data_IF_755449098837
#
_entry.id   IF_755449098837
#
_cell.length_a   1.000
_cell.length_b   1.000
_cell.length_c   1.000
_cell.angle_alpha   90.00
_cell.angle_beta   90.00
_cell.angle_gamma   90.00
#
_symmetry.space_group_name_H-M   'P 1'
#
loop_
_entity.id
_entity.type
_entity.pdbx_description
1 polymer ?
#
# COMPACT_ATOMS: atom_id res chain seq x y z
N UNK A 1 -4.42 7.12 -18.85
CA UNK A 1 -5.70 7.26 -17.79
C UNK A 1 -4.96 8.48 -16.85
N UNK A 2 -5.95 9.38 -16.94
CA UNK A 2 -5.80 10.32 -16.09
C UNK A 2 -6.00 10.19 -14.48
N UNK A 3 -5.28 10.09 -13.66
CA UNK A 3 -5.39 9.45 -12.52
C UNK A 3 -6.18 11.05 -11.41
N UNK A 4 -7.61 10.67 -11.43
CA UNK A 4 -8.33 11.29 -10.49
C UNK A 4 -8.04 13.08 -10.33
N UNK A 5 -6.93 13.63 -10.95
CA UNK A 5 -6.43 15.03 -11.12
C UNK A 5 -7.31 15.65 -11.98
N UNK A 6 -8.01 17.18 -11.70
CA UNK A 6 -8.23 17.77 -12.95
C UNK A 6 -6.96 18.30 -13.72
N UNK A 7 -6.95 18.26 -15.18
CA UNK A 7 -6.62 18.26 -15.76
C UNK A 7 -5.48 19.78 -15.86
N UNK A 8 -6.17 20.55 -15.07
CA UNK A 8 -6.37 22.55 -14.90
C UNK A 8 -4.85 21.79 -13.30
N UNK A 9 -5.09 20.94 -12.07
CA UNK A 9 -4.21 20.76 -11.31
C UNK A 9 -3.55 20.40 -12.15
N UNK A 10 -3.23 19.28 -12.48
CA UNK A 10 -2.28 17.93 -13.10
C UNK A 10 -1.06 19.30 -14.15
N UNK A 11 -2.03 19.80 -14.53
CA UNK A 11 -0.81 20.77 -15.87
C UNK A 11 -0.25 21.93 -14.25
N UNK A 12 -0.88 22.69 -13.49
CA UNK A 12 -0.81 23.47 -12.97
C UNK A 12 0.69 23.14 -11.81
N UNK A 13 0.19 21.77 -11.12
CA UNK A 13 1.26 21.35 -10.35
C UNK A 13 3.11 20.94 -11.57
N UNK A 14 2.51 20.35 -12.51
CA UNK A 14 3.84 19.76 -13.45
C UNK A 14 4.63 21.08 -13.66
N UNK A 15 3.82 22.46 -13.83
CA UNK A 15 4.31 23.91 -14.68
C UNK A 15 4.58 24.98 -13.65
N UNK A 16 4.24 24.27 -12.10
CA UNK A 16 4.29 25.48 -11.12
C UNK A 16 5.72 24.61 -10.08
N UNK A 17 5.79 23.30 -9.97
CA UNK A 17 6.50 22.81 -8.76
C UNK A 17 7.35 21.35 -9.20
N UNK A 18 8.71 21.47 -9.23
CA UNK A 18 9.74 20.55 -9.62
C UNK A 18 9.29 19.23 -9.15
N UNK A 19 9.38 18.10 -9.97
CA UNK A 19 8.61 16.74 -9.60
C UNK A 19 9.83 15.93 -8.12
N UNK A 20 10.89 17.04 -7.74
CA UNK A 20 11.60 16.69 -6.74
C UNK A 20 11.00 17.52 -5.17
N UNK A 21 10.25 18.37 -5.39
CA UNK A 21 9.28 19.00 -4.82
C UNK A 21 8.27 18.53 -4.10
N UNK A 22 7.61 17.81 -5.37
CA UNK A 22 6.04 16.95 -4.60
C UNK A 22 7.01 15.81 -4.30
N UNK A 23 7.49 15.25 -4.55
CA UNK A 23 8.43 14.07 -3.99
C UNK A 23 9.22 14.27 -2.59
N UNK A 24 9.65 15.52 -2.05
CA UNK A 24 10.07 15.82 -1.20
C UNK A 24 8.62 16.09 -0.15
N UNK A 25 7.45 16.86 -0.31
CA UNK A 25 6.31 17.01 -0.04
C UNK A 25 5.93 15.51 0.49
N UNK A 26 5.41 14.65 -0.38
CA UNK A 26 5.23 13.19 -0.37
C UNK A 26 5.61 12.45 0.83
N UNK A 27 7.05 12.82 0.82
CA UNK A 27 7.81 11.73 2.21
C UNK A 27 7.89 12.59 3.24
N UNK A 28 7.45 14.27 3.55
CA UNK A 28 7.51 15.16 4.57
C UNK A 28 6.36 14.76 5.50
N UNK A 29 5.35 14.50 4.37
CA UNK A 29 3.84 14.59 4.97
C UNK A 29 3.63 13.23 5.67
N UNK A 30 4.05 12.10 5.02
CA UNK A 30 4.66 10.69 5.71
C UNK A 30 5.43 10.87 6.91
N UNK A 31 6.00 11.81 7.14
CA UNK A 31 6.86 11.86 8.34
C UNK A 31 6.23 12.89 9.05
N UNK A 32 5.29 13.67 9.12
CA UNK A 32 4.93 14.38 9.55
C UNK A 32 3.53 13.36 10.36
N UNK A 33 2.68 12.55 9.42
CA UNK A 33 1.61 12.05 9.82
C UNK A 33 2.43 10.72 10.85
N UNK A 34 3.71 10.13 10.92
CA UNK A 34 4.18 9.24 11.63
C UNK A 34 4.68 10.10 13.14
N UNK A 35 4.41 11.53 13.03
CA UNK A 35 5.23 12.20 14.35
C UNK A 35 4.00 12.39 14.91
N UNK A 36 2.66 12.59 14.38
CA UNK A 36 1.37 12.80 14.96
C UNK A 36 0.60 11.47 16.06
N UNK A 37 1.63 10.59 16.10
CA UNK A 37 1.74 9.00 16.50
C UNK A 37 0.79 9.29 18.28
N UNK A 38 1.34 10.12 18.63
CA UNK A 38 1.04 10.97 20.40
C UNK A 38 0.10 11.89 20.29
N UNK A 39 -0.62 12.34 18.92
CA UNK A 39 -1.30 13.75 18.79
C UNK A 39 -2.83 13.28 19.09
N UNK A 40 -3.60 13.58 19.58
CA UNK A 40 -5.20 13.55 19.09
C UNK A 40 -5.79 13.16 17.99
N UNK A 41 -6.75 12.56 17.81
CA UNK A 41 -7.44 11.50 17.00
C UNK A 41 -7.86 12.84 15.84
N UNK A 42 -8.01 13.81 16.18
CA UNK A 42 -8.48 15.35 14.78
C UNK A 42 -7.28 15.50 14.04
N UNK A 43 -6.22 15.71 15.32
CA UNK A 43 -4.55 16.36 14.61
C UNK A 43 -4.07 15.00 13.52
N UNK A 44 -4.32 14.08 13.97
CA UNK A 44 -3.75 12.61 13.04
C UNK A 44 -4.71 12.35 11.59
N UNK A 45 -6.21 12.20 12.18
CA UNK A 45 -6.86 12.89 11.02
C UNK A 45 -6.65 13.50 9.51
N UNK A 46 -6.03 15.04 10.13
CA UNK A 46 -6.33 16.37 9.46
C UNK A 46 -4.86 15.83 8.63
N UNK A 47 -3.29 15.63 9.45
CA UNK A 47 -2.62 14.76 8.97
C UNK A 47 -2.61 13.79 7.78
N UNK A 48 -3.49 12.73 8.14
CA UNK A 48 -3.69 11.78 7.33
C UNK A 48 -4.44 12.31 6.00
N UNK A 49 -5.48 13.01 6.11
CA UNK A 49 -5.79 13.40 5.06
C UNK A 49 -4.99 14.68 4.16
N UNK A 50 -4.11 15.24 4.67
CA UNK A 50 -2.93 15.86 3.85
C UNK A 50 -1.70 14.97 3.25
N UNK A 51 -1.62 13.54 4.19
CA UNK A 51 -0.83 12.94 3.53
C UNK A 51 -1.24 11.95 2.06
N UNK A 52 -2.49 11.99 2.30
CA UNK A 52 -2.74 10.94 1.06
C UNK A 52 -2.99 11.73 0.08
N UNK A 53 -3.34 13.17 0.05
CA UNK A 53 -3.47 14.20 -0.85
C UNK A 53 -1.71 14.04 -1.44
N UNK A 54 -0.93 14.45 -0.72
CA UNK A 54 0.39 14.70 -0.92
C UNK A 54 0.98 13.36 -1.53
N UNK A 55 0.69 12.45 -0.97
CA UNK A 55 1.26 11.35 -1.94
C UNK A 55 0.52 10.49 -3.15
N UNK A 56 -0.51 10.82 -3.04
CA UNK A 56 -1.27 10.24 -4.13
C UNK A 56 -1.08 11.31 -5.51
N UNK A 57 -0.59 12.63 -5.36
CA UNK A 57 -0.25 13.59 -6.29
C UNK A 57 1.26 13.30 -7.51
N UNK A 58 1.93 12.39 -6.76
CA UNK A 58 3.69 11.95 -7.38
C UNK A 58 2.92 10.79 -8.14
N UNK A 59 2.15 10.21 -7.43
CA UNK A 59 1.58 8.78 -7.91
C UNK A 59 1.05 8.92 -9.38
N UNK A 60 -0.49 10.24 -9.25
CA UNK A 60 -0.62 10.25 -10.43
C UNK A 60 -0.22 11.04 -11.57
N UNK A 61 0.95 11.77 -11.35
CA UNK A 61 1.91 12.48 -12.38
C UNK A 61 2.78 11.47 -12.79
N UNK A 62 3.29 10.62 -12.17
CA UNK A 62 4.13 9.57 -12.48
C UNK A 62 3.75 8.09 -13.19
N UNK A 63 2.43 8.25 -12.26
CA UNK A 63 1.65 6.92 -12.90
C UNK A 63 1.61 7.19 -14.54
N UNK A 64 0.94 8.65 -14.45
CA UNK A 64 0.86 9.05 -16.29
C UNK A 64 1.75 8.70 -17.14
N UNK A 65 3.49 9.27 -16.88
CA UNK A 65 4.55 9.12 -17.43
C UNK A 65 4.52 7.44 -17.44
N UNK A 66 4.40 6.48 -16.33
CA UNK A 66 4.94 5.15 -16.66
C UNK A 66 3.58 4.64 -17.85
N UNK A 67 2.77 4.85 -17.46
CA UNK A 67 1.53 4.87 -18.45
C UNK A 67 2.04 4.96 -19.63
N UNK A 68 2.07 5.86 -20.04
CA UNK A 68 2.53 6.53 -21.62
C UNK A 68 3.78 5.43 -22.59
N UNK A 69 4.23 5.03 -21.20
CA UNK A 69 5.40 4.36 -21.91
C UNK A 69 5.29 2.99 -21.71
N UNK A 70 4.51 2.67 -20.42
CA UNK A 70 3.96 0.96 -20.18
C UNK A 70 2.84 0.71 -20.00
N UNK A 71 1.90 1.07 -20.55
CA UNK A 71 0.41 1.58 -20.80
C UNK A 71 -0.09 -0.15 -19.81
N UNK A 72 0.14 -1.15 -20.42
CA UNK A 72 0.06 -2.33 -20.15
C UNK A 72 0.22 -3.25 -18.99
N UNK A 73 1.55 -2.77 -18.32
CA UNK A 73 2.10 -2.95 -17.60
C UNK A 73 1.08 -2.15 -16.41
N UNK A 74 0.95 -0.68 -16.52
CA UNK A 74 0.35 -0.06 -15.19
C UNK A 74 -1.10 -0.64 -15.26
N UNK A 75 -1.57 -1.42 -16.61
CA UNK A 75 -3.44 -1.51 -16.45
C UNK A 75 -3.36 -2.40 -16.05
N UNK A 76 -2.51 -4.30 -15.87
CA UNK A 76 -2.10 -5.14 -15.74
C UNK A 76 -1.95 -5.19 -14.04
N UNK A 77 -0.87 -3.99 -13.55
CA UNK A 77 -1.13 -4.07 -12.28
C UNK A 77 -2.25 -3.37 -11.86
N UNK A 78 -2.89 -2.07 -12.30
CA UNK A 78 -4.05 -1.95 -11.87
C UNK A 78 -5.09 -2.88 -11.53
N UNK A 79 -5.61 -3.72 -12.55
CA UNK A 79 -6.21 -5.02 -12.41
C UNK A 79 -5.68 -5.86 -11.14
N UNK A 80 -4.72 -6.32 -11.14
CA UNK A 80 -4.12 -7.20 -10.27
C UNK A 80 -4.23 -6.22 -8.79
N UNK A 81 -4.16 -5.40 -8.30
CA UNK A 81 -4.57 -4.66 -7.12
C UNK A 81 -5.60 -4.53 -6.72
N UNK A 82 -6.81 -4.46 -7.57
CA UNK A 82 -8.11 -4.45 -7.59
C UNK A 82 -8.69 -5.66 -7.21
N UNK A 83 -8.14 -6.02 -7.99
CA UNK A 83 -8.23 -8.24 -7.47
C UNK A 83 -8.28 -8.46 -6.33
N UNK A 84 -6.72 -7.61 -5.75
CA UNK A 84 -6.37 -8.41 -4.14
C UNK A 84 -7.56 -7.24 -3.65
N UNK A 85 -8.00 -5.94 -3.63
CA UNK A 85 -8.67 -5.40 -2.59
C UNK A 85 -10.10 -5.85 -3.02
N UNK A 86 -10.76 -6.16 -4.07
CA UNK A 86 -12.15 -7.27 -4.12
C UNK A 86 -12.31 -8.10 -3.69
N UNK A 87 -10.97 -9.24 -3.84
CA UNK A 87 -11.31 -10.19 -3.14
C UNK A 87 -11.01 -10.26 -1.47
N UNK A 88 -10.01 -9.17 -1.23
CA UNK A 88 -10.39 -8.56 -0.14
C UNK A 88 -11.79 -8.70 0.79
N UNK A 89 -12.69 -7.55 0.34
CA UNK A 89 -13.63 -7.32 0.70
C UNK A 89 -14.46 -8.97 0.71
N UNK A 90 -14.45 -9.51 -0.15
CA UNK A 90 -15.27 -10.24 -0.41
C UNK A 90 -15.08 -11.19 0.67
N UNK A 91 -13.58 -11.73 0.71
CA UNK A 91 -13.12 -12.99 2.19
C UNK A 91 -13.85 -12.50 2.65
N UNK A 92 -13.60 -11.11 3.22
CA UNK A 92 -14.01 -10.91 4.64
C UNK A 92 -15.43 -10.75 4.97
N UNK A 93 -16.43 -10.53 3.78
CA UNK A 93 -17.66 -10.72 3.68
C UNK A 93 -18.41 -12.38 3.71
N UNK A 94 -17.98 -13.15 3.32
CA UNK A 94 -17.70 -14.60 3.07
C UNK A 94 -17.37 -15.30 4.41
N UNK A 95 -16.10 -14.76 4.80
CA UNK A 95 -15.70 -15.66 6.10
C UNK A 95 -16.04 -15.37 7.43
N UNK A 96 -16.89 -14.44 7.47
CA UNK A 96 -17.90 -13.75 8.51
C UNK A 96 -17.14 -13.09 10.19
N UNK A 97 -17.48 -14.23 11.05
CA UNK A 97 -16.40 -14.15 11.95
C UNK A 97 -14.88 -14.91 11.98
N UNK A 98 -14.48 -15.62 10.76
CA UNK A 98 -13.05 -16.36 10.71
C UNK A 98 -12.76 -15.55 10.10
N UNK A 99 -12.28 -14.40 10.67
CA UNK A 99 -10.57 -13.48 10.19
C UNK A 99 -9.59 -13.76 9.60
N UNK A 100 -9.52 -15.28 9.45
CA UNK A 100 -8.23 -15.99 9.04
C UNK A 100 -7.38 -15.13 7.84
N UNK A 101 -6.54 -14.25 8.24
CA UNK A 101 -5.58 -13.67 7.47
C UNK A 101 -4.75 -14.47 6.47
N UNK A 102 -4.34 -15.81 7.11
CA UNK A 102 -3.61 -16.89 6.50
C UNK A 102 -4.32 -17.26 5.18
N UNK A 103 -5.57 -17.61 5.51
CA UNK A 103 -6.71 -18.12 4.73
C UNK A 103 -6.99 -16.47 3.46
N UNK A 104 -7.00 -15.57 3.67
CA UNK A 104 -7.11 -14.76 3.06
C UNK A 104 -6.10 -14.54 1.88
N UNK A 105 -5.03 -15.18 2.31
CA UNK A 105 -3.51 -15.05 1.21
C UNK A 105 -3.48 -16.04 0.74
N UNK A 106 -4.15 -17.38 1.29
CA UNK A 106 -3.98 -18.72 0.53
C UNK A 106 -5.33 -18.29 -1.10
N UNK A 107 -6.37 -18.03 -0.50
CA UNK A 107 -7.35 -17.50 -1.69
C UNK A 107 -7.02 -16.74 -2.80
N UNK A 108 -6.43 -15.84 -2.09
CA UNK A 108 -6.30 -14.33 -3.12
C UNK A 108 -4.72 -14.73 -4.10
N UNK A 109 -3.82 -15.16 -3.12
CA UNK A 109 -2.44 -15.59 -3.98
C UNK A 109 -2.30 -16.28 -5.37
N UNK A 110 -3.54 -17.05 -5.08
CA UNK A 110 -3.76 -17.92 -6.26
C UNK A 110 -4.34 -17.37 -7.15
N UNK A 111 -5.26 -16.08 -7.33
CA UNK A 111 -6.13 -15.37 -8.37
C UNK A 111 -5.31 -14.87 -8.72
N UNK A 112 -4.41 -14.23 -8.07
CA UNK A 112 -3.13 -12.86 -8.26
C UNK A 112 -2.28 -13.29 -9.41
N UNK A 113 -1.97 -14.76 -9.21
CA UNK A 113 -0.81 -15.44 -9.75
C UNK A 113 -1.60 -16.20 -11.28
N UNK A 114 -2.79 -16.70 -10.95
CA UNK A 114 -3.79 -16.73 -11.96
C UNK A 114 -3.84 -15.55 -13.00
N UNK A 115 -4.40 -14.58 -12.54
CA UNK A 115 -4.84 -13.58 -13.35
C UNK A 115 -3.49 -13.07 -14.20
N UNK A 116 -2.43 -13.25 -13.54
CA UNK A 116 -0.88 -12.78 -13.80
C UNK A 116 -0.84 -13.61 -15.46
N UNK A 117 -0.88 -14.64 -15.20
CA UNK A 117 -0.64 -15.71 -16.21
C UNK A 117 -1.44 -15.75 -17.01
N UNK A 118 -3.24 -15.26 -16.94
CA UNK A 118 -3.97 -15.15 -17.70
C UNK A 118 -3.76 -13.41 -18.95
N UNK A 119 -3.28 -12.86 -18.01
CA UNK A 119 -3.08 -11.39 -19.05
C UNK A 119 -1.80 -12.08 -19.65
N UNK A 120 -0.74 -12.54 -19.39
CA UNK A 120 0.96 -12.85 -19.93
C UNK A 120 0.68 -13.78 -21.04
N UNK A 121 -0.56 -14.32 -21.22
CA UNK A 121 -0.45 -15.56 -22.03
C UNK A 121 -1.48 -14.64 -23.41
N UNK A 122 -2.65 -13.85 -22.69
CA UNK A 122 -3.55 -13.62 -23.17
C UNK A 122 -3.46 -12.04 -23.77
N UNK A 123 -2.34 -11.35 -23.53
CA UNK A 123 -1.91 -10.20 -24.37
C UNK A 123 -0.69 -9.87 -24.54
N UNK A 124 -0.05 -8.98 -24.87
CA UNK A 124 1.20 -8.46 -25.45
C UNK A 124 2.26 -8.60 -24.32
N UNK A 125 1.71 -8.43 -23.46
CA UNK A 125 2.76 -8.85 -21.88
C UNK A 125 3.99 -9.61 -21.94
N UNK A 126 5.19 -8.88 -21.45
CA UNK A 126 6.16 -10.08 -21.68
C UNK A 126 6.64 -10.90 -20.69
N UNK A 127 7.16 -12.06 -20.40
CA UNK A 127 7.25 -12.81 -19.50
C UNK A 127 7.93 -12.17 -18.27
N UNK A 128 8.89 -11.49 -18.29
CA UNK A 128 9.34 -10.73 -17.98
C UNK A 128 8.81 -9.69 -16.89
N UNK A 129 7.54 -9.10 -17.42
CA UNK A 129 6.81 -8.18 -17.10
C UNK A 129 5.82 -8.51 -16.16
N UNK A 130 5.26 -10.10 -16.51
CA UNK A 130 3.96 -10.63 -15.88
C UNK A 130 4.62 -11.27 -14.55
N UNK A 131 6.08 -11.61 -14.64
CA UNK A 131 7.02 -11.71 -13.64
C UNK A 131 7.04 -10.96 -12.75
N UNK A 132 7.32 -10.00 -12.69
CA UNK A 132 7.64 -8.89 -12.56
C UNK A 132 6.55 -8.05 -11.40
N UNK A 133 5.44 -8.12 -12.43
CA UNK A 133 4.19 -8.05 -11.63
C UNK A 133 3.51 -8.80 -10.28
N UNK A 134 3.74 -10.21 -10.76
CA UNK A 134 3.65 -11.29 -10.13
C UNK A 134 4.20 -10.83 -8.36
N UNK A 135 5.27 -11.09 -8.53
CA UNK A 135 6.42 -10.56 -7.75
C UNK A 135 6.17 -9.41 -6.38
N UNK A 136 5.65 -8.02 -7.52
CA UNK A 136 5.20 -6.81 -6.92
C UNK A 136 3.89 -7.23 -6.54
N UNK A 137 2.59 -7.94 -6.67
CA UNK A 137 1.69 -7.73 -6.32
C UNK A 137 1.49 -9.26 -5.22
N UNK A 138 2.79 -9.85 -5.29
CA UNK A 138 2.53 -11.06 -4.12
C UNK A 138 3.53 -10.32 -2.77
N UNK A 139 4.54 -9.31 -3.23
CA UNK A 139 4.87 -8.17 -1.64
C UNK A 139 3.92 -7.91 -1.09
N UNK A 140 3.04 -7.00 -2.24
CA UNK A 140 1.91 -6.07 -1.51
C UNK A 140 1.15 -6.80 -1.10
N UNK A 141 0.63 -8.25 -1.30
CA UNK A 141 -0.51 -8.92 -0.84
C UNK A 141 -0.16 -9.50 0.31
N UNK A 142 1.28 -9.62 0.87
CA UNK A 142 2.14 -10.40 1.61
C UNK A 142 2.06 -8.72 3.07
N UNK A 143 2.29 -7.93 2.56
CA UNK A 143 2.29 -6.40 3.43
C UNK A 143 1.06 -6.51 3.85
N UNK A 144 -0.33 -6.07 2.89
CA UNK A 144 -1.08 -5.91 3.50
C UNK A 144 -1.75 -7.35 4.75
N UNK A 145 -1.60 -8.24 4.20
CA UNK A 145 -2.32 -9.50 5.07
C UNK A 145 -1.61 -9.31 6.51
N UNK A 146 0.04 -9.16 6.79
CA UNK A 146 0.97 -8.91 7.75
C UNK A 146 0.34 -8.05 8.68
N UNK A 147 0.24 -6.57 7.96
CA UNK A 147 -0.11 -5.48 8.47
C UNK A 147 -1.37 -5.26 9.07
N UNK A 148 -2.81 -5.66 8.92
CA UNK A 148 -3.80 -6.05 8.62
C UNK A 148 -3.76 -6.79 10.09
N UNK A 149 -2.98 -8.40 10.25
CA UNK A 149 -3.21 -9.20 11.37
C UNK A 149 -2.37 -8.33 12.74
N UNK A 150 -1.23 -7.43 12.03
CA UNK A 150 -1.10 -6.61 13.06
C UNK A 150 -2.00 -5.45 13.57
N UNK A 151 -2.17 -4.70 13.16
CA UNK A 151 -3.71 -4.02 13.45
C UNK A 151 -4.57 -4.67 14.27
N UNK A 152 -5.23 -5.66 13.80
CA UNK A 152 -5.99 -6.49 14.83
C UNK A 152 -5.50 -7.19 15.68
N UNK A 153 -4.52 -6.75 16.04
CA UNK A 153 -3.80 -7.52 17.42
C UNK A 153 -3.52 -6.39 18.31
N UNK A 154 -3.72 -5.62 17.79
CA UNK A 154 -3.25 -4.17 18.43
C UNK A 154 -4.48 -3.32 18.83
N UNK A 155 -5.30 -3.22 18.06
CA UNK A 155 -6.64 -2.33 17.65
C UNK A 155 -7.76 -2.77 18.57
N UNK A 156 -8.43 -1.89 19.41
CA UNK A 156 -9.77 -2.66 19.54
C UNK A 156 -11.24 -2.47 18.60
N UNK A 157 -12.17 -2.91 18.00
CA UNK A 157 -13.06 -2.61 17.36
C UNK A 157 -13.52 -1.60 16.64
N UNK A 158 -13.67 -0.41 17.98
CA UNK A 158 -13.94 0.42 18.05
C UNK A 158 -13.35 1.78 17.28
N UNK A 159 -12.05 1.47 17.52
CA UNK A 159 -10.65 2.12 16.79
C UNK A 159 -10.57 1.93 15.50
N UNK A 160 -11.03 1.65 14.47
CA UNK A 160 -11.72 1.54 13.01
C UNK A 160 -10.29 2.62 12.76
N UNK A 161 -10.94 3.97 12.61
CA UNK A 161 -10.10 4.87 11.87
C UNK A 161 -8.73 5.10 12.21
N UNK A 162 -8.41 5.02 13.75
CA UNK A 162 -6.50 4.59 14.27
C UNK A 162 -5.98 3.47 13.52
N UNK A 163 -6.89 2.29 12.95
CA UNK A 163 -6.21 1.85 12.76
C UNK A 163 -5.88 2.11 10.65
N UNK A 164 -6.73 2.39 10.54
CA UNK A 164 -6.63 3.09 9.24
C UNK A 164 -5.64 3.56 8.88
N UNK A 165 -5.31 4.82 10.38
CA UNK A 165 -4.10 5.64 10.35
C UNK A 165 -2.78 4.76 10.31
N UNK A 166 -3.22 4.16 10.91
CA UNK A 166 -1.97 3.42 11.54
C UNK A 166 -1.18 2.43 9.98
N UNK A 167 -2.44 2.15 9.42
CA UNK A 167 -1.97 1.03 7.74
C UNK A 167 -1.00 2.28 7.43
N UNK A 168 -1.51 3.55 7.17
CA UNK A 168 -1.23 4.49 6.33
C UNK A 168 0.63 4.54 6.78
N UNK A 169 0.67 5.16 8.83
CA UNK A 169 1.89 4.92 9.38
C UNK A 169 3.33 3.87 8.39
N UNK A 170 2.37 2.56 8.90
CA UNK A 170 3.22 1.67 8.99
C UNK A 170 3.97 1.30 7.01
N UNK A 171 3.46 2.11 6.12
CA UNK A 171 4.75 2.02 5.07
C UNK A 171 5.85 2.76 5.38
N UNK A 172 5.90 3.25 6.38
CA UNK A 172 7.50 4.00 6.84
C UNK A 172 7.96 3.12 7.83
N UNK A 173 7.22 2.35 7.76
CA UNK A 173 7.86 0.73 8.94
C UNK A 173 8.76 -0.45 8.13
N UNK A 174 8.41 0.00 6.54
CA UNK A 174 9.84 -1.10 5.73
C UNK A 174 10.99 -0.04 6.09
N UNK A 175 11.33 1.09 6.33
CA UNK A 175 12.53 1.88 6.43
C UNK A 175 12.65 1.60 8.20
N UNK A 176 11.80 2.28 9.08
CA UNK A 176 12.15 2.38 10.02
C UNK A 176 12.57 1.35 10.89
N UNK A 177 11.63 -0.41 10.74
CA UNK A 177 11.38 -1.46 11.16
C UNK A 177 13.67 -2.47 11.27
N UNK A 178 13.59 -2.04 9.79
CA UNK A 178 15.36 -2.74 10.09
C UNK A 178 16.14 -1.89 11.27
N UNK A 179 16.01 -0.34 11.13
CA UNK A 179 16.84 0.37 11.96
C UNK A 179 16.53 -0.08 13.65
N UNK A 180 15.28 -0.23 14.29
CA UNK A 180 14.91 -0.89 15.29
C UNK A 180 15.58 -2.22 15.49
N UNK A 181 15.39 -2.87 14.35
CA UNK A 181 15.48 -4.14 14.85
C UNK A 181 17.38 -4.13 14.77
N UNK A 182 18.16 -3.57 14.13
CA UNK A 182 19.74 -3.18 14.33
C UNK A 182 19.79 -2.96 15.63
N UNK A 183 18.80 -1.88 16.46
CA UNK A 183 19.38 -1.19 17.71
C UNK A 183 18.68 -2.45 18.85
N UNK A 184 17.93 -3.50 18.50
CA UNK A 184 17.27 -4.47 19.72
C UNK A 184 18.24 -5.35 20.33
N UNK A 185 18.67 -4.75 21.53
CA UNK A 185 19.55 -6.06 22.64
C UNK A 185 19.31 -7.46 21.74
N UNK A 186 20.69 -7.66 21.72
CA UNK A 186 20.96 -9.51 21.04
C UNK A 186 20.01 -10.24 22.05
N UNK A 187 19.71 -9.95 23.20
CA UNK A 187 19.00 -11.02 24.43
C UNK A 187 17.19 -11.19 24.22
N UNK A 188 17.15 -9.55 23.87
CA UNK A 188 15.89 -9.47 23.47
C UNK A 188 15.55 -10.53 21.84
N UNK A 189 16.37 -10.56 20.85
CA UNK A 189 15.95 -11.25 19.72
C UNK A 189 15.98 -13.01 20.02
N UNK A 190 16.13 -13.52 21.65
CA UNK A 190 16.33 -14.59 21.60
C UNK A 190 14.82 -15.20 22.67
N UNK A 191 14.26 -14.16 22.96
CA UNK A 191 13.03 -14.76 23.83
C UNK A 191 12.00 -15.41 22.53
N UNK A 192 11.74 -16.20 22.34
CA UNK A 192 10.46 -16.92 21.68
C UNK A 192 9.12 -16.21 22.18
N UNK A 193 8.54 -15.60 20.91
CA UNK A 193 7.45 -14.59 21.20
C UNK A 193 6.55 -15.91 22.21
N UNK A 194 5.93 -15.38 23.35
CA UNK A 194 5.04 -16.32 24.39
C UNK A 194 3.99 -16.34 22.98
N UNK A 195 3.56 -17.62 21.68
CA UNK A 195 2.66 -18.00 21.66
C UNK A 195 1.48 -18.79 22.46
#
# INVERSE_FOLDING_TARGET
IRFWLLPSVEQWVATTLDMEVVYALAILSLAALSLTRQANLALQVAAWLVSVFLVALPVALWGALVHDIFPLFIDTFLAGFLTIALGLVVYLWVAGRDQSLLGAFMVLWPLVCGLMIAMTVGTSLAFSEGLTLTVALTAMLLYWVYDLGMILRRRRPEEVLAGVIDLYRDVFNVIGFPIRFARMPKTIRRIPAPW
#
